data_IF_181680580251
#
_entry.id   IF_181680580251
#
_cell.length_a   1.000
_cell.length_b   1.000
_cell.length_c   1.000
_cell.angle_alpha   90.00
_cell.angle_beta   90.00
_cell.angle_gamma   90.00
#
_symmetry.space_group_name_H-M   'P 1'
#
loop_
_entity.id
_entity.type
_entity.pdbx_description
1 polymer ?
#
# COMPACT_ATOMS: atom_id res chain seq x y z
N UNK A 1 -2.84 17.45 -10.17
CA UNK A 1 -3.61 16.56 -10.34
C UNK A 1 -4.88 16.35 -10.09
N UNK A 2 -5.95 16.06 -11.06
CA UNK A 2 -7.28 16.22 -11.53
C UNK A 2 -7.63 15.19 -10.85
N UNK A 3 -8.83 14.71 -9.83
CA UNK A 3 -9.55 13.53 -9.45
C UNK A 3 -10.84 14.00 -9.67
N UNK A 4 -11.40 13.48 -10.28
CA UNK A 4 -13.34 13.36 -10.28
C UNK A 4 -13.74 11.93 -9.32
N UNK A 5 -14.62 12.70 -8.42
CA UNK A 5 -15.40 11.72 -7.48
C UNK A 5 -16.70 11.31 -8.15
N UNK A 6 -17.72 10.16 -8.02
CA UNK A 6 -18.72 9.99 -8.33
C UNK A 6 -19.49 9.66 -7.16
N UNK A 7 -21.00 9.95 -6.93
CA UNK A 7 -21.84 8.78 -6.45
C UNK A 7 -21.68 9.44 -4.77
N UNK A 8 -21.88 8.17 -3.96
CA UNK A 8 -21.99 8.12 -2.76
C UNK A 8 -20.19 9.13 -2.26
N UNK A 9 -19.51 8.79 -2.81
CA UNK A 9 -18.14 9.23 -2.48
C UNK A 9 -18.02 11.12 -2.51
N UNK A 10 -18.25 11.59 -3.56
CA UNK A 10 -19.20 12.75 -4.13
C UNK A 10 -19.78 13.15 -2.03
N UNK A 11 -20.54 13.15 -2.38
CA UNK A 11 -21.64 13.47 -1.10
C UNK A 11 -20.60 13.21 0.24
N UNK A 12 -20.15 12.08 0.65
CA UNK A 12 -19.14 11.89 1.80
C UNK A 12 -18.11 13.37 2.34
N UNK A 13 -17.38 13.19 0.54
CA UNK A 13 -16.05 14.20 0.63
C UNK A 13 -17.30 15.48 1.11
N UNK A 14 -18.00 15.98 0.33
CA UNK A 14 -18.66 17.23 0.14
C UNK A 14 -19.67 17.77 1.93
N UNK A 15 -20.13 16.55 2.64
CA UNK A 15 -20.67 17.07 3.82
C UNK A 15 -19.44 16.79 4.91
N UNK A 16 -18.60 15.90 5.05
CA UNK A 16 -17.14 16.22 5.57
C UNK A 16 -16.26 17.41 5.77
N UNK A 17 -16.45 17.81 4.73
CA UNK A 17 -16.16 19.63 4.22
C UNK A 17 -16.67 20.29 5.47
N UNK A 18 -18.59 20.01 4.58
CA UNK A 18 -19.15 21.19 5.31
C UNK A 18 -19.79 20.73 6.32
N UNK A 19 -19.40 20.13 7.30
CA UNK A 19 -19.34 19.88 8.79
C UNK A 19 -18.13 20.61 9.82
N UNK A 20 -17.19 20.99 8.61
CA UNK A 20 -15.61 21.37 9.31
C UNK A 20 -15.09 20.45 9.92
N UNK A 21 -15.35 19.09 9.50
CA UNK A 21 -14.30 17.85 10.26
C UNK A 21 -13.17 17.99 9.12
N UNK A 22 -13.22 18.45 8.15
CA UNK A 22 -11.84 18.56 7.08
C UNK A 22 -11.96 19.72 6.88
N UNK A 23 -10.31 20.99 6.31
CA UNK A 23 -10.49 22.16 5.98
C UNK A 23 -10.39 22.16 4.40
N UNK A 24 -10.60 21.20 3.67
CA UNK A 24 -10.92 21.28 2.40
C UNK A 24 -11.16 20.00 2.19
N UNK A 25 -11.78 19.55 0.02
CA UNK A 25 -11.66 17.64 0.34
C UNK A 25 -10.60 17.50 0.07
N UNK A 26 -9.42 18.47 -0.30
CA UNK A 26 -7.91 17.39 -0.96
C UNK A 26 -7.36 17.51 0.20
N UNK A 27 -7.96 17.99 2.11
CA UNK A 27 -7.39 17.71 2.89
C UNK A 27 -7.89 15.61 3.47
N UNK A 28 -9.20 15.63 3.08
CA UNK A 28 -9.82 14.40 3.68
C UNK A 28 -9.13 13.24 2.47
N UNK A 29 -9.28 13.70 0.94
CA UNK A 29 -8.77 12.43 0.12
C UNK A 29 -7.20 12.42 0.49
N UNK A 30 -6.60 13.19 0.59
CA UNK A 30 -4.67 12.91 1.26
C UNK A 30 -4.68 12.17 2.31
N UNK A 31 -5.54 12.75 3.55
CA UNK A 31 -5.40 11.35 4.52
C UNK A 31 -6.34 9.99 4.01
N UNK A 32 -7.09 9.72 3.38
CA UNK A 32 -7.59 8.36 3.09
C UNK A 32 -6.67 7.96 2.40
N UNK A 33 -5.67 8.58 1.19
CA UNK A 33 -4.73 8.14 0.32
C UNK A 33 -3.82 7.71 1.16
N UNK A 34 -3.19 8.45 2.44
CA UNK A 34 -1.95 8.07 3.64
C UNK A 34 -2.46 6.66 3.91
N UNK A 35 -3.76 7.09 4.36
CA UNK A 35 -4.10 5.32 5.54
C UNK A 35 -4.20 4.66 4.38
N UNK A 36 -4.46 4.62 3.39
CA UNK A 36 -4.25 3.50 2.08
C UNK A 36 -3.20 2.77 2.21
N UNK A 37 -2.24 3.64 2.22
CA UNK A 37 -0.93 3.80 1.95
C UNK A 37 -0.18 2.74 3.13
N UNK A 38 -0.21 3.38 4.44
CA UNK A 38 -0.01 2.59 5.36
C UNK A 38 -0.35 1.48 5.22
N UNK A 39 -1.90 0.97 5.38
CA UNK A 39 -2.57 -0.13 5.62
C UNK A 39 -1.66 -1.11 4.57
N UNK A 40 -1.42 -0.99 3.42
CA UNK A 40 -0.92 -1.21 2.00
C UNK A 40 0.59 -1.98 2.64
N UNK A 41 1.38 -1.26 3.14
CA UNK A 41 2.51 -1.34 3.82
C UNK A 41 2.39 -2.46 5.09
N UNK A 42 1.83 -1.98 5.98
CA UNK A 42 1.37 -2.85 7.00
C UNK A 42 0.69 -4.35 6.57
N UNK A 43 -0.06 -4.67 5.57
CA UNK A 43 -0.33 -5.92 5.59
C UNK A 43 1.16 -6.57 4.67
N UNK A 44 1.62 -5.76 3.91
CA UNK A 44 3.20 -6.17 3.38
C UNK A 44 4.27 -6.83 4.96
N UNK A 45 3.66 -6.40 5.84
CA UNK A 45 4.97 -6.56 7.24
C UNK A 45 4.36 -7.94 7.54
N UNK A 46 3.00 -7.47 8.22
CA UNK A 46 2.12 -8.60 8.66
C UNK A 46 3.00 -9.82 7.77
N UNK A 47 2.05 -10.05 6.71
CA UNK A 47 2.69 -11.21 5.71
C UNK A 47 4.21 -11.61 5.65
N UNK A 48 4.63 -10.77 5.78
CA UNK A 48 6.58 -10.95 6.19
C UNK A 48 6.70 -11.65 7.08
N UNK A 49 6.36 -11.21 8.36
CA UNK A 49 6.84 -11.54 9.74
C UNK A 49 6.14 -12.82 9.84
N UNK A 50 4.52 -13.44 9.05
CA UNK A 50 4.05 -14.89 9.04
C UNK A 50 4.36 -15.76 8.30
N UNK A 51 5.56 -14.79 6.68
CA UNK A 51 6.53 -16.22 6.09
C UNK A 51 7.90 -16.53 7.21
N UNK A 52 8.03 -15.42 7.67
CA UNK A 52 9.35 -15.34 9.08
C UNK A 52 9.41 -16.81 9.91
N UNK A 53 8.15 -16.90 10.50
CA UNK A 53 7.50 -17.42 11.30
C UNK A 53 7.17 -19.18 10.79
N UNK A 54 6.69 -19.07 9.99
CA UNK A 54 6.43 -20.04 8.80
C UNK A 54 7.50 -20.81 8.46
N UNK A 55 9.10 -20.23 8.63
CA UNK A 55 10.23 -20.66 7.88
C UNK A 55 10.34 -20.48 6.19
N UNK A 56 9.42 -19.79 5.56
CA UNK A 56 9.28 -19.75 4.22
C UNK A 56 10.46 -18.33 3.89
N UNK A 57 11.31 -18.37 4.55
CA UNK A 57 12.50 -17.11 4.43
C UNK A 57 13.88 -17.84 3.78
N UNK A 58 14.56 -17.14 3.07
CA UNK A 58 15.84 -17.44 2.74
C UNK A 58 16.93 -16.33 3.23
N UNK A 59 17.88 -17.06 3.98
CA UNK A 59 19.07 -15.81 4.44
C UNK A 59 19.66 -15.54 2.74
N UNK A 60 19.86 -14.39 2.75
CA UNK A 60 20.66 -13.56 1.58
C UNK A 60 22.24 -13.42 2.06
N UNK A 61 23.00 -13.81 1.25
CA UNK A 61 24.52 -13.87 1.71
C UNK A 61 24.86 -13.32 0.46
N UNK A 62 26.08 -12.98 -0.11
CA UNK A 62 26.83 -12.09 -0.60
C UNK A 62 27.18 -13.09 -2.22
N UNK A 63 27.27 -14.47 -1.59
CA UNK A 63 27.34 -15.46 -2.27
C UNK A 63 26.23 -16.08 -3.20
N UNK A 64 24.87 -15.61 -2.37
CA UNK A 64 23.57 -16.27 -2.84
C UNK A 64 22.74 -15.76 -4.03
N UNK A 65 23.24 -13.71 -3.64
CA UNK A 65 22.40 -12.68 -3.98
C UNK A 65 21.69 -13.00 -5.56
N UNK A 66 22.54 -13.02 -6.25
CA UNK A 66 22.78 -13.22 -7.80
C UNK A 66 22.08 -14.26 -8.20
N UNK A 67 22.21 -15.23 -7.78
CA UNK A 67 21.43 -16.82 -7.85
C UNK A 67 20.32 -16.57 -7.56
N UNK A 68 19.78 -15.86 -6.68
CA UNK A 68 18.51 -15.63 -6.23
C UNK A 68 18.06 -14.73 -6.77
N UNK A 69 18.35 -13.88 -7.23
CA UNK A 69 17.82 -12.32 -8.17
C UNK A 69 17.82 -13.00 -9.21
N UNK A 70 18.34 -13.82 -10.08
CA UNK A 70 17.92 -14.52 -11.19
C UNK A 70 17.08 -15.69 -11.21
N UNK A 71 16.70 -16.45 -10.68
CA UNK A 71 15.72 -17.00 -10.46
C UNK A 71 14.30 -16.56 -9.80
N UNK A 72 14.48 -14.86 -9.63
CA UNK A 72 13.30 -14.51 -9.21
C UNK A 72 12.42 -13.47 -10.72
N UNK A 73 13.27 -13.31 -11.14
CA UNK A 73 13.32 -12.68 -12.54
C UNK A 73 12.89 -13.34 -13.63
N UNK A 74 13.43 -14.45 -13.70
CA UNK A 74 13.31 -15.98 -14.56
C UNK A 74 11.43 -15.92 -14.27
N UNK A 75 11.18 -16.35 -13.18
CA UNK A 75 9.79 -17.24 -12.66
C UNK A 75 8.96 -15.72 -13.12
N UNK A 76 9.37 -14.18 -13.42
CA UNK A 76 8.82 -13.27 -13.35
C UNK A 76 8.21 -13.31 -14.52
N UNK A 77 9.14 -13.63 -15.56
CA UNK A 77 8.65 -13.65 -17.46
C UNK A 77 7.91 -14.66 -17.95
N UNK A 78 7.37 -16.06 -17.21
CA UNK A 78 6.90 -17.02 -17.10
C UNK A 78 5.35 -16.90 -17.29
#
# INVERSE_FOLDING_TARGET
MTLTLHGSVAELVRNQTLEENYQSPEALVREALETLMRQRIDAGIIRGLADVEAGRCRELTDDNINEIAESIVSKSLQ
#
